data_IF_709190028276
#
_entry.id   IF_709190028276
#
_cell.length_a   1.000
_cell.length_b   1.000
_cell.length_c   1.000
_cell.angle_alpha   90.00
_cell.angle_beta   90.00
_cell.angle_gamma   90.00
#
_symmetry.space_group_name_H-M   'P 1'
#
loop_
_entity.id
_entity.type
_entity.pdbx_description
1 polymer ?
#
# COMPACT_ATOMS: atom_id res chain seq x y z
N UNK A 1 -5.20 20.67 -2.33
CA UNK A 1 -6.20 20.59 -3.89
C UNK A 1 -7.05 19.27 -3.31
N UNK A 2 -7.45 18.19 -2.72
CA UNK A 2 -7.28 16.97 -2.91
C UNK A 2 -8.79 17.59 -1.29
N UNK A 3 -8.38 18.46 -0.74
CA UNK A 3 -9.47 18.15 0.52
C UNK A 3 -10.77 19.72 0.12
N UNK A 4 -10.35 20.56 -0.62
CA UNK A 4 -11.20 21.54 -1.40
C UNK A 4 -12.20 20.36 -1.97
N UNK A 5 -11.59 19.90 -3.03
CA UNK A 5 -12.12 19.06 -4.20
C UNK A 5 -12.85 18.33 -3.15
N UNK A 6 -13.02 17.29 -2.19
CA UNK A 6 -13.62 16.72 -1.51
C UNK A 6 -14.77 17.61 -0.82
N UNK A 7 -14.84 18.56 0.02
CA UNK A 7 -15.77 19.53 0.44
C UNK A 7 -16.39 20.18 -0.89
N UNK A 8 -16.07 20.49 -2.27
CA UNK A 8 -17.31 20.77 -3.04
C UNK A 8 -17.86 19.48 -3.50
N UNK A 9 -17.48 18.69 -3.59
CA UNK A 9 -17.96 17.47 -3.89
C UNK A 9 -19.27 16.82 -2.86
N UNK A 10 -18.82 16.94 -1.41
CA UNK A 10 -19.85 16.82 -0.34
C UNK A 10 -21.07 17.79 -0.33
N UNK A 11 -20.43 19.12 -0.79
CA UNK A 11 -21.45 19.83 -0.84
C UNK A 11 -23.06 19.67 -1.96
N UNK A 12 -22.18 19.52 -3.30
CA UNK A 12 -23.14 18.94 -4.14
C UNK A 12 -23.39 17.88 -3.54
N UNK A 13 -23.45 16.77 -3.01
CA UNK A 13 -24.40 15.89 -2.30
C UNK A 13 -25.44 16.44 -1.65
N UNK A 14 -24.90 16.90 -1.03
CA UNK A 14 -26.39 17.70 -0.18
C UNK A 14 -27.23 18.48 -0.60
N UNK A 15 -26.65 19.36 -1.68
CA UNK A 15 -27.87 19.89 -2.53
C UNK A 15 -28.20 18.80 -3.04
N UNK A 16 -28.35 17.69 -3.74
CA UNK A 16 -28.81 16.61 -4.52
C UNK A 16 -30.12 15.91 -3.53
N UNK A 17 -29.21 15.69 -2.20
CA UNK A 17 -29.98 15.19 -1.35
C UNK A 17 -31.34 15.58 -0.66
N UNK A 18 -30.93 16.90 -0.57
CA UNK A 18 -31.80 17.91 -0.28
C UNK A 18 -33.04 18.20 -1.83
N UNK A 19 -33.32 17.28 -2.41
CA UNK A 19 -34.21 17.68 -4.07
C UNK A 19 -33.79 18.73 -4.38
N UNK A 20 -32.64 19.45 -4.60
CA UNK A 20 -32.04 20.58 -5.78
C UNK A 20 -31.08 19.87 -6.57
N UNK A 21 -31.57 19.67 -8.04
CA UNK A 21 -30.98 19.43 -8.84
C UNK A 21 -29.88 20.03 -9.37
N UNK A 22 -29.60 21.18 -9.03
CA UNK A 22 -28.27 22.74 -9.64
C UNK A 22 -27.86 22.39 -8.36
N UNK A 23 -26.84 21.76 -8.42
CA UNK A 23 -25.69 22.30 -6.96
C UNK A 23 -24.99 23.36 -7.37
N UNK A 24 -24.86 23.82 -6.34
CA UNK A 24 -24.52 25.83 -6.25
C UNK A 24 -22.43 25.27 -6.54
N UNK A 25 -22.28 24.17 -6.40
CA UNK A 25 -20.78 23.72 -7.30
C UNK A 25 -20.50 23.70 -8.06
N UNK A 26 -21.57 23.80 -8.68
CA UNK A 26 -21.56 23.71 -10.72
C UNK A 26 -21.65 25.02 -11.35
N UNK A 27 -22.11 26.20 -10.43
CA UNK A 27 -22.29 27.29 -11.08
C UNK A 27 -21.45 28.13 -11.31
N UNK A 28 -21.14 28.88 -12.57
CA UNK A 28 -20.11 28.89 -13.62
C UNK A 28 -18.84 30.56 -12.63
N UNK A 29 -19.36 30.99 -12.00
CA UNK A 29 -18.13 32.01 -10.67
C UNK A 29 -17.58 30.98 -9.88
N UNK A 30 -18.34 30.02 -9.59
CA UNK A 30 -17.62 28.39 -8.28
C UNK A 30 -16.58 28.07 -9.12
N UNK A 31 -16.83 27.65 -10.52
CA UNK A 31 -15.99 26.90 -12.01
C UNK A 31 -14.99 28.04 -11.62
N UNK A 32 -14.99 29.12 -12.12
CA UNK A 32 -14.11 30.37 -12.57
C UNK A 32 -12.63 30.55 -11.35
N UNK A 33 -13.37 30.44 -9.98
CA UNK A 33 -12.91 30.85 -8.85
C UNK A 33 -12.12 29.33 -8.62
N UNK A 34 -12.46 28.74 -8.87
CA UNK A 34 -12.02 27.03 -8.60
C UNK A 34 -10.46 26.60 -9.75
N UNK A 35 -11.01 27.22 -10.82
CA UNK A 35 -10.12 27.15 -12.11
C UNK A 35 -8.57 28.22 -11.91
N UNK A 36 -9.38 29.51 -10.95
CA UNK A 36 -8.18 30.12 -10.62
C UNK A 36 -7.23 29.92 -9.92
N UNK A 37 -7.73 29.30 -8.54
CA UNK A 37 -7.29 28.04 -7.35
C UNK A 37 -6.05 27.40 -7.89
N UNK A 38 -6.60 26.58 -9.13
CA UNK A 38 -5.73 25.16 -10.08
C UNK A 38 -4.88 25.80 -10.09
N UNK A 39 -4.83 27.08 -10.68
CA UNK A 39 -3.32 28.00 -12.01
C UNK A 39 -2.55 28.33 -10.57
N UNK A 40 -2.99 29.03 -9.62
CA UNK A 40 -2.50 29.60 -8.65
C UNK A 40 -1.71 28.63 -8.16
N UNK A 41 -2.12 27.51 -7.51
CA UNK A 41 -1.56 26.50 -6.36
C UNK A 41 -1.06 25.65 -7.16
N UNK A 42 -1.28 25.01 -8.24
CA UNK A 42 -1.06 23.97 -9.05
C UNK A 42 -1.46 23.27 -8.64
N UNK A 43 -1.98 21.98 -9.26
CA UNK A 43 -2.77 20.77 -9.22
C UNK A 43 -1.83 19.56 -9.09
N UNK A 44 0.14 19.96 -8.67
CA UNK A 44 0.73 18.75 -8.02
C UNK A 44 0.81 18.50 -7.33
N UNK A 45 0.13 17.11 -6.68
CA UNK A 45 0.14 16.52 -6.01
C UNK A 45 1.42 15.61 -5.57
N UNK A 46 1.72 16.19 -4.68
CA UNK A 46 3.48 15.65 -3.65
C UNK A 46 2.98 14.10 -3.28
N UNK A 47 3.11 13.12 -4.06
CA UNK A 47 3.16 11.61 -4.04
C UNK A 47 3.59 11.92 -2.32
N UNK A 48 3.39 9.87 -1.88
CA UNK A 48 4.68 9.83 -1.03
C UNK A 48 5.31 9.02 -1.41
N UNK A 49 6.87 8.78 -1.42
CA UNK A 49 8.18 8.35 -2.40
C UNK A 49 7.20 6.70 -2.24
N UNK A 50 7.76 5.79 -3.25
CA UNK A 50 7.33 4.67 -3.43
C UNK A 50 9.16 3.92 -2.66
N UNK A 51 8.14 2.71 -1.80
CA UNK A 51 9.55 2.00 -1.36
C UNK A 51 9.65 0.81 -2.10
N UNK A 52 11.03 1.13 -2.60
CA UNK A 52 11.32 0.15 -3.36
C UNK A 52 11.84 -1.51 -3.25
N UNK A 53 12.09 -2.75 -4.43
CA UNK A 53 12.73 -3.82 -3.46
C UNK A 53 13.93 -3.60 -2.66
N UNK A 54 15.01 -2.55 -3.07
CA UNK A 54 15.92 -2.05 -2.41
C UNK A 54 15.68 -1.66 -0.80
N UNK A 55 14.78 -1.08 -0.49
CA UNK A 55 14.35 -0.57 0.30
C UNK A 55 14.03 -1.47 1.15
N UNK A 56 13.08 -2.64 0.78
CA UNK A 56 12.31 -3.36 1.77
C UNK A 56 13.39 -4.32 1.79
N UNK A 57 14.66 -5.01 1.58
CA UNK A 57 15.50 -5.67 1.45
C UNK A 57 16.52 -4.70 2.99
N UNK A 58 16.59 -3.30 2.47
CA UNK A 58 17.69 -2.93 4.01
C UNK A 58 16.78 -2.67 5.01
N UNK A 59 15.19 -2.53 5.22
CA UNK A 59 14.35 -2.26 5.99
C UNK A 59 14.38 -3.79 6.78
N UNK A 60 14.56 -5.09 6.28
CA UNK A 60 14.03 -6.23 7.09
C UNK A 60 15.43 -6.84 7.37
N UNK A 61 16.27 -6.04 6.68
CA UNK A 61 18.20 -6.10 7.16
C UNK A 61 18.09 -5.78 8.57
N UNK A 62 17.76 -4.89 8.84
CA UNK A 62 17.33 -4.20 10.10
C UNK A 62 16.79 -4.63 10.88
N UNK A 63 15.75 -5.68 10.80
CA UNK A 63 15.03 -6.11 11.57
C UNK A 63 15.57 -7.31 12.28
N UNK A 64 16.23 -8.03 11.33
CA UNK A 64 16.84 -9.45 11.60
C UNK A 64 17.82 -9.80 12.64
N UNK A 65 18.52 -8.48 13.31
CA UNK A 65 19.74 -8.65 14.12
C UNK A 65 19.13 -7.99 15.20
N UNK A 66 17.55 -7.93 15.56
CA UNK A 66 16.96 -7.92 16.75
C UNK A 66 16.45 -8.62 17.42
N UNK A 67 17.18 -9.03 18.77
CA UNK A 67 17.06 -9.96 19.93
C UNK A 67 15.93 -9.72 20.72
N UNK A 68 16.08 -8.65 21.60
CA UNK A 68 14.88 -7.54 22.18
C UNK A 68 14.16 -7.49 21.57
N UNK A 69 13.10 -7.89 22.00
CA UNK A 69 11.37 -7.95 20.83
C UNK A 69 11.44 -8.27 19.67
N UNK A 70 12.19 -9.95 19.12
CA UNK A 70 12.41 -10.37 18.18
C UNK A 70 10.58 -11.00 17.94
N UNK A 71 9.48 -10.93 18.61
CA UNK A 71 8.54 -11.08 17.72
C UNK A 71 7.85 -10.14 17.25
N UNK A 72 8.12 -8.61 17.40
CA UNK A 72 8.06 -7.77 17.11
C UNK A 72 8.47 -7.53 15.84
N UNK A 73 9.64 -7.58 15.14
CA UNK A 73 10.58 -7.63 15.15
C UNK A 73 10.54 -8.71 13.57
N UNK A 74 9.83 -9.75 13.85
CA UNK A 74 8.96 -10.61 13.09
C UNK A 74 7.66 -10.20 12.57
N UNK A 75 6.99 -9.69 13.07
CA UNK A 75 5.48 -9.67 12.67
C UNK A 75 5.69 -8.26 11.98
N UNK A 76 6.96 -7.26 12.27
CA UNK A 76 6.78 -5.57 11.57
C UNK A 76 7.70 -6.03 10.22
N UNK A 77 8.59 -7.42 10.31
CA UNK A 77 8.89 -8.02 8.75
C UNK A 77 8.23 -8.62 8.13
N UNK A 78 7.27 -9.72 8.18
CA UNK A 78 6.40 -9.78 8.07
C UNK A 78 4.96 -9.06 7.35
N UNK A 79 4.46 -7.80 7.92
CA UNK A 79 4.04 -6.81 7.66
C UNK A 79 4.68 -5.76 6.63
N UNK A 80 5.48 -5.81 6.37
CA UNK A 80 6.67 -4.99 5.26
C UNK A 80 6.36 -5.99 4.04
N UNK A 81 6.82 -7.25 4.27
CA UNK A 81 7.33 -8.15 3.02
C UNK A 81 5.86 -8.16 2.45
N UNK A 82 4.47 -8.72 3.39
CA UNK A 82 3.44 -9.59 2.95
C UNK A 82 2.80 -8.09 2.19
N UNK A 83 2.90 -6.81 2.57
CA UNK A 83 2.40 -5.61 2.58
C UNK A 83 2.53 -4.98 0.92
N UNK A 84 4.22 -5.51 0.99
CA UNK A 84 4.80 -4.84 -0.24
C UNK A 84 4.35 -6.40 -1.46
N UNK A 85 4.68 -7.12 -1.52
CA UNK A 85 4.15 -8.18 -2.39
C UNK A 85 3.14 -8.24 -2.79
N UNK A 86 1.82 -8.41 -1.83
CA UNK A 86 0.87 -8.40 -2.18
C UNK A 86 0.01 -6.58 -2.62
N UNK A 87 1.23 -5.96 -2.77
CA UNK A 87 0.41 -4.66 -2.62
C UNK A 87 -0.64 -3.84 -2.13
N UNK A 88 -0.89 -4.57 -1.15
CA UNK A 88 -2.25 -4.62 0.10
C UNK A 88 -2.18 -2.80 0.35
N UNK A 89 -3.41 -2.52 0.44
CA UNK A 89 -3.38 -1.35 1.43
C UNK A 89 -3.46 -1.84 3.00
N UNK A 90 -2.85 -0.45 4.02
CA UNK A 90 -2.78 -1.24 5.61
C UNK A 90 -4.37 -1.37 6.19
N UNK A 91 -5.24 -1.28 5.53
CA UNK A 91 -6.34 -1.59 5.99
C UNK A 91 -6.75 -3.07 5.53
N UNK A 92 -6.19 -3.27 4.74
CA UNK A 92 -6.66 -4.23 4.18
C UNK A 92 -5.59 -5.90 4.45
N UNK A 93 -4.42 -5.53 4.84
CA UNK A 93 -3.18 -5.79 5.18
C UNK A 93 -3.70 -6.34 6.81
N UNK A 94 -3.89 -5.26 7.64
CA UNK A 94 -4.33 -5.83 9.05
C UNK A 94 -5.56 -6.04 9.20
N UNK A 95 -6.16 -6.41 7.80
CA UNK A 95 -7.85 -6.81 8.14
C UNK A 95 -7.62 -8.51 7.55
N UNK A 96 -6.61 -8.97 7.33
CA UNK A 96 -6.47 -10.60 7.24
C UNK A 96 -6.32 -11.06 8.68
N UNK A 97 -7.63 -12.60 8.09
CA UNK A 97 -7.30 -13.35 9.18
C UNK A 97 -6.22 -14.86 8.99
N UNK A 98 -5.86 -15.51 9.71
CA UNK A 98 -5.78 -16.79 9.24
C UNK A 98 -6.01 -17.42 8.29
N UNK A 99 -7.02 -17.42 8.23
CA UNK A 99 -8.12 -18.29 7.59
C UNK A 99 -8.82 -17.68 5.94
N UNK A 100 -8.30 -16.29 6.23
CA UNK A 100 -7.68 -15.90 4.77
C UNK A 100 -6.43 -16.45 3.73
N UNK A 101 -5.74 -17.13 4.39
CA UNK A 101 -4.52 -17.59 3.94
C UNK A 101 -4.12 -18.85 3.21
N UNK A 102 -4.44 -19.09 2.26
CA UNK A 102 -3.80 -21.04 1.84
C UNK A 102 -2.39 -21.04 1.01
N UNK A 103 -1.51 -21.45 1.44
CA UNK A 103 -0.54 -21.98 1.12
C UNK A 103 -0.21 -23.72 0.39
N UNK A 104 0.13 -23.16 -0.86
CA UNK A 104 0.48 -24.45 -1.41
C UNK A 104 1.57 -24.46 -2.37
N UNK A 105 2.16 -25.12 -2.97
CA UNK A 105 3.52 -25.36 -3.74
C UNK A 105 4.06 -24.22 -4.58
N UNK A 106 2.71 -22.99 -4.66
CA UNK A 106 3.39 -22.12 -5.73
C UNK A 106 3.60 -20.71 -4.98
N UNK A 107 3.17 -20.81 -3.33
CA UNK A 107 3.11 -19.80 -2.70
C UNK A 107 2.08 -19.77 -1.44
N UNK A 108 1.37 -18.37 -1.31
CA UNK A 108 0.35 -18.09 -1.07
C UNK A 108 -0.32 -17.29 -1.67
N UNK A 109 -2.20 -18.14 -1.65
CA UNK A 109 -3.54 -17.46 -1.61
C UNK A 109 -3.84 -16.68 -0.55
N UNK A 110 -3.52 -15.07 -0.82
CA UNK A 110 -4.59 -14.50 -0.34
C UNK A 110 -5.91 -14.31 -0.26
N UNK A 111 -6.92 -13.92 0.69
CA UNK A 111 -8.03 -13.31 0.27
C UNK A 111 -8.24 -12.61 1.31
N UNK A 112 -8.42 -10.77 0.00
CA UNK A 112 -8.88 -9.79 0.76
C UNK A 112 -10.49 -9.27 0.57
N UNK A 113 -10.68 -9.93 1.63
CA UNK A 113 -12.57 -9.80 1.64
C UNK A 113 -12.82 -8.39 1.48
N UNK A 114 -12.29 -7.65 1.87
CA UNK A 114 -13.05 -5.95 1.31
C UNK A 114 -11.87 -4.84 1.48
N UNK A 115 -11.94 -3.93 0.59
CA UNK A 115 -11.16 -2.58 0.28
C UNK A 115 -12.29 -2.00 0.16
N UNK A 116 -11.01 -0.11 0.34
CA UNK A 116 -11.70 0.87 0.22
C UNK A 116 -12.61 1.35 -1.09
N UNK A 117 -12.01 0.04 -1.98
CA UNK A 117 -12.44 0.71 -3.51
C UNK A 117 -13.70 -0.72 -3.46
N UNK A 118 -13.98 -1.77 -2.73
CA UNK A 118 -15.17 -2.37 -3.18
C UNK A 118 -16.03 -2.44 -1.33
N UNK A 119 -16.79 -1.46 -1.70
CA UNK A 119 -17.88 -1.40 -0.47
C UNK A 119 -18.82 -2.81 -0.93
N UNK A 120 -18.96 -2.87 -1.16
CA UNK A 120 -20.08 -4.61 -1.76
C UNK A 120 -19.40 -5.72 -0.87
N UNK A 121 -17.81 -5.86 -0.60
CA UNK A 121 -17.42 -6.88 -0.41
C UNK A 121 -17.14 -8.11 -0.88
N UNK A 122 -17.15 -8.01 -2.13
CA UNK A 122 -16.98 -9.10 -3.35
C UNK A 122 -15.68 -9.63 -2.97
N UNK A 123 -14.45 -9.33 -2.27
CA UNK A 123 -13.14 -9.10 -2.02
C UNK A 123 -12.51 -9.46 -3.15
N UNK A 124 -11.42 -10.09 -3.28
CA UNK A 124 -10.04 -10.56 -4.37
C UNK A 124 -9.18 -11.30 -3.93
N UNK A 125 -8.54 -12.63 -4.40
CA UNK A 125 -7.73 -13.40 -4.20
C UNK A 125 -6.37 -12.34 -4.80
N UNK A 126 -5.42 -12.83 -4.04
CA UNK A 126 -3.85 -12.34 -4.33
C UNK A 126 -2.91 -13.27 -3.86
N UNK A 127 -2.09 -13.91 -5.68
CA UNK A 127 -1.01 -14.35 -5.43
C UNK A 127 0.24 -14.05 -4.61
N UNK A 128 0.94 -14.74 -3.85
CA UNK A 128 2.19 -14.20 -2.96
C UNK A 128 3.20 -15.82 -3.49
N UNK A 129 4.04 -15.50 -4.36
CA UNK A 129 4.79 -16.68 -4.70
C UNK A 129 6.16 -16.85 -3.91
N UNK A 130 6.81 -17.75 -3.74
CA UNK A 130 8.00 -17.51 -3.03
C UNK A 130 8.98 -16.67 -3.23
N UNK A 131 9.48 -15.76 -2.48
CA UNK A 131 10.67 -15.36 -3.08
C UNK A 131 12.23 -15.86 -3.25
N UNK A 132 13.04 -15.21 -4.36
CA UNK A 132 14.42 -16.21 -4.34
C UNK A 132 15.23 -16.23 -2.98
N UNK A 133 14.96 -14.52 -2.27
CA UNK A 133 15.61 -14.41 -1.11
C UNK A 133 15.06 -15.06 -0.05
N UNK A 134 15.39 -14.94 1.25
CA UNK A 134 14.83 -15.79 1.94
C UNK A 134 14.47 -14.60 3.01
N UNK A 135 15.00 -13.46 3.34
CA UNK A 135 14.57 -12.45 4.45
C UNK A 135 13.85 -11.53 3.18
N UNK A 136 13.36 -11.50 2.60
CA UNK A 136 12.10 -10.77 1.23
C UNK A 136 11.43 -11.84 0.98
N UNK A 137 10.88 -13.22 1.39
CA UNK A 137 10.01 -14.21 0.99
C UNK A 137 9.02 -13.98 2.02
N UNK A 138 7.93 -13.92 1.13
CA UNK A 138 6.58 -13.63 1.76
C UNK A 138 6.07 -14.74 2.69
N UNK A 139 5.70 -16.31 1.65
CA UNK A 139 5.73 -17.13 2.78
C UNK A 139 6.75 -17.59 3.82
N UNK A 140 7.79 -17.53 3.77
CA UNK A 140 8.99 -17.66 4.90
C UNK A 140 8.70 -16.55 5.88
N UNK A 141 8.29 -15.17 5.69
CA UNK A 141 8.32 -14.41 6.37
C UNK A 141 6.71 -14.76 7.20
N UNK A 142 5.52 -14.95 6.69
CA UNK A 142 4.43 -15.39 7.28
C UNK A 142 4.67 -16.59 8.22
N UNK A 143 4.96 -17.39 7.62
CA UNK A 143 5.72 -18.94 8.30
C UNK A 143 6.37 -18.51 9.83
N UNK A 144 7.73 -17.86 9.54
CA UNK A 144 8.29 -17.29 11.02
C UNK A 144 7.13 -16.57 12.05
N UNK A 145 6.88 -15.36 11.29
CA UNK A 145 5.63 -15.07 12.16
C UNK A 145 5.00 -15.91 13.13
N UNK A 146 3.78 -16.80 12.09
CA UNK A 146 3.20 -17.67 12.66
C UNK A 146 3.88 -18.76 14.09
N UNK A 147 4.85 -19.17 13.75
CA UNK A 147 5.56 -19.87 14.27
C UNK A 147 6.22 -19.02 15.77
N UNK A 148 6.84 -17.76 15.79
CA UNK A 148 6.58 -17.35 16.69
C UNK A 148 5.78 -16.92 17.18
N UNK A 149 4.70 -16.67 16.95
CA UNK A 149 4.02 -15.57 17.66
C UNK A 149 2.43 -17.05 17.90
N UNK A 150 1.98 -17.88 17.81
CA UNK A 150 1.70 -19.39 18.06
C UNK A 150 -0.37 -19.49 17.13
N UNK A 151 -0.04 -18.19 16.51
CA UNK A 151 -1.51 -17.79 15.90
C UNK A 151 -1.87 -18.80 15.47
N UNK A 152 -3.02 -19.51 15.30
CA UNK A 152 -3.50 -20.86 14.75
C UNK A 152 -5.02 -20.31 14.31
N UNK A 153 -5.42 -19.20 14.55
CA UNK A 153 -6.97 -18.66 13.82
C UNK A 153 -7.22 -17.00 14.17
N UNK A 154 -7.89 -16.40 13.51
CA UNK A 154 -8.62 -15.02 13.94
C UNK A 154 -7.26 -13.68 13.55
N UNK A 155 -7.57 -12.65 13.99
CA UNK A 155 -6.67 -11.71 13.40
C UNK A 155 -4.83 -12.00 13.17
N UNK A 156 -4.38 -11.84 12.43
CA UNK A 156 -3.07 -12.36 11.49
C UNK A 156 -1.99 -11.30 12.19
N UNK A 157 -2.57 -10.62 11.84
CA UNK A 157 -1.42 -9.38 12.55
C UNK A 157 -2.63 -8.97 13.98
N UNK A 158 -1.57 -8.91 14.85
CA UNK A 158 -1.93 -8.67 16.45
C UNK A 158 -1.58 -7.66 16.91
N UNK A 159 -1.36 -7.09 18.30
CA UNK A 159 -0.88 -6.07 18.70
C UNK A 159 0.52 -6.59 20.05
N UNK A 160 1.33 -6.61 19.76
CA UNK A 160 2.55 -6.92 20.76
C UNK A 160 3.33 -5.84 21.33
N UNK A 161 2.86 -6.09 23.53
CA UNK A 161 3.57 -5.24 23.94
C UNK A 161 5.33 -5.13 24.02
N UNK A 162 5.71 -3.96 24.81
CA UNK A 162 6.87 -3.86 25.06
C UNK A 162 7.96 -4.79 25.46
N UNK A 163 6.70 -5.91 26.39
CA UNK A 163 7.38 -7.12 26.91
C UNK A 163 7.52 -8.22 25.81
N UNK A 164 6.94 -8.61 24.68
CA UNK A 164 6.85 -9.29 23.54
C UNK A 164 5.38 -10.21 23.92
N UNK A 165 4.69 -9.50 24.62
CA UNK A 165 2.94 -10.58 24.66
C UNK A 165 2.21 -10.32 23.15
N UNK A 166 1.69 -11.14 22.92
CA UNK A 166 0.59 -11.15 21.57
C UNK A 166 -0.69 -10.79 22.33
N UNK A 167 -1.37 -9.79 21.98
CA UNK A 167 -2.63 -9.46 22.30
C UNK A 167 -3.49 -10.58 21.79
N UNK A 168 -4.96 -10.38 21.80
CA UNK A 168 -6.22 -11.25 21.20
C UNK A 168 -6.26 -10.21 19.73
N UNK A 169 -6.23 -8.68 19.97
CA UNK A 169 -6.44 -7.49 19.47
C UNK A 169 -5.83 -7.55 17.95
N UNK A 170 -6.88 -7.13 17.05
CA UNK A 170 -6.28 -6.80 15.50
C UNK A 170 -5.45 -5.34 15.72
N UNK A 171 -4.62 -5.69 15.19
CA UNK A 171 -3.38 -4.51 14.63
C UNK A 171 -4.14 -3.25 14.18
N UNK A 172 -3.88 -1.80 14.60
CA UNK A 172 -4.11 -0.66 13.76
C UNK A 172 -3.75 -0.68 12.63
N UNK A 173 -4.12 -0.14 11.60
CA UNK A 173 -4.28 0.31 10.14
C UNK A 173 -2.97 1.40 10.67
N UNK A 174 -3.31 2.34 11.22
CA UNK A 174 -2.31 3.47 11.79
C UNK A 174 -1.03 2.73 11.99
N UNK A 175 -0.88 1.48 13.03
CA UNK A 175 0.71 1.32 13.30
C UNK A 175 1.30 0.32 11.90
N UNK A 176 0.63 0.68 11.04
CA UNK A 176 1.05 -0.48 9.65
C UNK A 176 2.13 1.24 9.11
N UNK A 177 1.50 2.19 9.28
CA UNK A 177 2.29 3.29 8.88
C UNK A 177 3.26 4.06 9.89
N UNK A 178 3.16 3.56 11.04
CA UNK A 178 4.04 4.03 11.99
C UNK A 178 5.51 2.69 11.41
N UNK A 179 4.83 1.60 11.59
CA UNK A 179 6.34 0.47 10.95
C UNK A 179 6.91 0.94 9.71
N UNK A 180 5.98 1.21 8.68
CA UNK A 180 7.02 1.69 7.37
C UNK A 180 7.58 3.07 8.11
N UNK A 181 7.19 3.80 8.56
CA UNK A 181 7.97 5.30 8.79
C UNK A 181 9.11 4.78 9.60
N UNK A 182 8.92 3.95 10.68
CA UNK A 182 10.38 3.28 11.56
C UNK A 182 11.50 2.47 10.72
N UNK A 183 11.20 1.84 10.18
CA UNK A 183 12.23 1.31 9.27
C UNK A 183 12.10 1.80 7.92
N UNK A 184 11.60 3.03 7.70
CA UNK A 184 12.25 3.82 6.08
C UNK A 184 13.60 5.19 7.06
N UNK A 185 13.22 5.22 8.55
CA UNK A 185 14.18 5.82 9.38
C UNK A 185 15.32 4.91 9.56
N UNK A 186 15.33 3.82 9.94
CA UNK A 186 16.64 2.90 9.99
C UNK A 186 17.48 2.56 8.91
N UNK A 187 16.88 2.69 7.67
CA UNK A 187 17.49 2.97 6.92
C UNK A 187 18.29 4.10 5.84
N UNK A 188 18.09 5.43 7.24
CA UNK A 188 18.64 6.78 6.72
C UNK A 188 17.69 7.14 5.85
N UNK A 189 16.34 6.88 5.50
CA UNK A 189 15.56 7.89 4.45
C UNK A 189 14.60 8.74 5.21
N UNK A 190 14.20 9.66 4.35
CA UNK A 190 13.41 10.69 5.09
C UNK A 190 11.63 10.28 5.44
N UNK A 191 11.73 9.44 6.27
CA UNK A 191 10.25 9.45 6.90
C UNK A 191 9.13 10.01 6.19
N UNK A 192 9.15 11.62 6.23
CA UNK A 192 8.02 12.13 5.98
C UNK A 192 7.61 12.24 4.40
N UNK A 193 9.07 11.84 3.49
CA UNK A 193 8.18 11.14 1.96
C UNK A 193 7.51 9.96 1.80
N UNK A 194 7.66 9.21 3.26
CA UNK A 194 6.78 7.51 3.29
C UNK A 194 5.41 7.89 3.96
N UNK A 195 4.71 6.64 3.42
CA UNK A 195 3.52 6.56 4.53
C UNK A 195 2.76 5.54 4.00
N UNK A 196 1.43 5.06 4.62
CA UNK A 196 1.19 3.45 4.65
C UNK A 196 0.84 2.70 2.94
N UNK A 197 0.82 3.85 2.20
CA UNK A 197 0.95 3.41 0.89
C UNK A 197 1.73 3.23 0.10
N UNK A 198 2.75 3.71 0.75
CA UNK A 198 4.10 3.59 -0.12
C UNK A 198 4.47 2.14 -0.45
N UNK A 199 4.22 0.79 0.50
CA UNK A 199 4.07 -0.59 -0.14
C UNK A 199 3.38 -1.07 -1.50
N UNK A 200 1.94 -0.63 -1.36
CA UNK A 200 1.73 -0.77 -2.34
C UNK A 200 1.98 0.16 -3.80
N UNK A 201 2.49 1.51 -3.88
CA UNK A 201 2.88 2.07 -4.30
C UNK A 201 4.22 2.15 -4.42
N UNK A 202 5.30 1.08 -4.15
CA UNK A 202 6.20 0.62 -4.38
C UNK A 202 6.42 -0.58 -5.46
N UNK A 203 5.36 -1.32 -4.96
CA UNK A 203 5.35 -2.65 -5.68
C UNK A 203 5.31 -2.37 -7.27
N UNK A 204 3.77 -1.21 -6.94
CA UNK A 204 3.49 -1.01 -8.57
C UNK A 204 4.75 -0.32 -9.62
N UNK A 205 5.68 0.70 -9.25
CA UNK A 205 6.63 1.03 -9.74
C UNK A 205 7.98 0.28 -10.12
N UNK A 206 8.53 -0.34 -8.91
CA UNK A 206 9.05 -1.05 -9.06
C UNK A 206 9.07 -2.48 -10.40
N UNK A 207 7.79 -2.95 -10.21
CA UNK A 207 7.29 -3.65 -11.16
C UNK A 207 7.72 -3.75 -12.30
N UNK A 208 6.93 -2.33 -12.99
CA UNK A 208 7.10 -1.32 -14.04
C UNK A 208 8.58 -1.34 -14.29
N UNK A 209 9.67 -1.39 -13.46
CA UNK A 209 11.00 -0.59 -13.70
C UNK A 209 11.49 -2.44 -14.17
N UNK A 210 10.87 -3.25 -13.91
CA UNK A 210 11.38 -4.17 -13.77
C UNK A 210 10.40 -5.23 -15.47
N UNK A 211 9.47 -4.32 -16.20
CA UNK A 211 9.05 -4.85 -17.42
C UNK A 211 7.69 -5.28 -17.25
N UNK A 212 7.21 -5.44 -16.14
CA UNK A 212 5.83 -5.76 -15.83
C UNK A 212 5.02 -5.81 -16.69
N UNK A 213 4.20 -6.14 -16.80
CA UNK A 213 2.85 -5.75 -18.27
C UNK A 213 2.05 -4.56 -17.02
N UNK A 214 0.98 -3.43 -17.52
CA UNK A 214 0.38 -2.83 -17.11
C UNK A 214 -0.74 -3.87 -16.95
N UNK A 215 -1.60 -4.93 -17.30
CA UNK A 215 -2.26 -5.79 -16.66
C UNK A 215 -1.59 -6.88 -15.42
N UNK A 216 -0.57 -7.18 -15.79
CA UNK A 216 -0.01 -8.21 -14.53
C UNK A 216 -0.16 -6.94 -13.34
N UNK A 217 0.00 -6.11 -13.27
CA UNK A 217 0.53 -4.69 -11.89
C UNK A 217 -0.70 -4.59 -11.76
N UNK A 218 -1.74 -4.12 -12.71
CA UNK A 218 -3.25 -4.05 -11.99
C UNK A 218 -3.96 -5.15 -11.51
N UNK A 219 -4.00 -6.19 -12.10
CA UNK A 219 -4.35 -8.02 -10.86
C UNK A 219 -3.29 -7.61 -9.76
N UNK A 220 -2.52 -7.88 -9.57
CA UNK A 220 -1.49 -7.77 -8.36
C UNK A 220 -2.24 -6.14 -7.26
N UNK A 221 -2.22 -5.17 -7.73
CA UNK A 221 -2.83 -4.22 -6.91
C UNK A 221 -3.74 -3.92 -6.86
N UNK A 222 -4.80 -4.62 -7.25
CA UNK A 222 -6.23 -3.87 -7.51
C UNK A 222 -6.62 -2.98 -8.01
N UNK A 223 -5.82 -2.03 -8.75
CA UNK A 223 -6.52 -0.78 -9.05
C UNK A 223 -7.42 -0.72 -10.00
N UNK A 224 -8.75 -0.16 -9.28
CA UNK A 224 -9.76 0.24 -10.97
C UNK A 224 -9.92 1.44 -11.40
N UNK A 225 -8.82 1.82 -11.47
CA UNK A 225 -8.62 3.15 -12.19
C UNK A 225 -7.29 3.02 -12.94
N UNK A 226 -7.07 2.54 -13.76
CA UNK A 226 -5.60 2.88 -14.72
C UNK A 226 -5.42 3.89 -14.54
N UNK A 227 -5.84 5.39 -15.41
CA UNK A 227 -4.96 6.61 -15.09
C UNK A 227 -4.33 6.67 -13.70
N UNK A 228 -4.49 6.07 -12.45
CA UNK A 228 -4.08 6.50 -11.11
C UNK A 228 -2.97 5.78 -11.08
N UNK A 229 -3.01 4.27 -11.67
CA UNK A 229 -1.73 3.24 -11.80
C UNK A 229 -0.69 3.69 -12.97
N UNK A 230 -1.20 4.39 -13.83
CA UNK A 230 -0.14 4.94 -14.81
C UNK A 230 0.90 5.85 -14.61
N UNK A 231 0.15 6.46 -12.88
CA UNK A 231 1.20 7.50 -12.25
C UNK A 231 2.55 6.35 -12.13
N UNK A 232 2.21 5.30 -10.97
CA UNK A 232 3.38 4.94 -10.73
C UNK A 232 4.09 4.12 -11.65
N UNK A 233 3.46 3.58 -12.95
CA UNK A 233 3.97 3.15 -14.26
C UNK A 233 5.18 4.16 -14.89
N UNK A 234 4.75 5.16 -15.50
CA UNK A 234 5.33 6.19 -15.80
C UNK A 234 6.44 6.85 -14.79
N UNK A 235 6.38 6.81 -13.59
CA UNK A 235 7.28 6.93 -12.97
C UNK A 235 8.55 6.21 -12.73
N UNK A 236 8.30 4.73 -12.45
CA UNK A 236 9.13 3.96 -13.00
C UNK A 236 9.68 3.35 -13.88
N UNK A 237 8.77 3.28 -15.33
CA UNK A 237 9.52 3.85 -16.87
C UNK A 237 9.98 4.69 -17.63
N UNK A 238 10.82 5.90 -16.62
CA UNK A 238 10.70 7.21 -16.93
C UNK A 238 12.34 7.41 -18.02
N UNK A 239 13.19 6.32 -17.49
CA UNK A 239 14.31 5.93 -18.44
C UNK A 239 14.55 4.79 -19.43
N UNK A 240 13.75 3.80 -19.11
CA UNK A 240 13.58 2.82 -19.63
C UNK A 240 12.27 2.50 -21.08
N UNK A 241 11.45 3.50 -20.99
CA UNK A 241 10.95 3.62 -22.14
C UNK A 241 10.38 5.03 -22.58
N UNK A 242 11.85 6.03 -22.34
CA UNK A 242 12.25 6.90 -22.81
C UNK A 242 12.40 7.35 -24.49
N UNK A 243 11.67 7.72 -25.05
CA UNK A 243 11.78 8.07 -26.39
C UNK A 243 12.87 8.65 -27.02
N UNK A 244 13.59 9.38 -25.79
CA UNK A 244 14.88 9.90 -26.14
C UNK A 244 15.78 8.68 -26.37
N UNK A 245 15.93 7.47 -25.35
CA UNK A 245 16.71 6.32 -25.58
C UNK A 245 16.85 5.71 -26.70
N UNK A 246 15.62 6.09 -27.51
CA UNK A 246 15.13 5.40 -29.22
C UNK A 246 15.50 6.11 -29.97
N UNK A 247 16.11 7.17 -29.78
CA UNK A 247 16.69 8.78 -31.15
C UNK A 247 18.55 8.68 -31.14
N UNK A 248 18.84 7.76 -30.07
CA UNK A 248 20.28 7.89 -30.19
C UNK A 248 21.20 9.10 -29.75
N UNK A 249 20.51 9.95 -28.48
CA UNK A 249 21.02 10.75 -27.23
C UNK A 249 21.48 10.00 -26.07
#
# INVERSE_FOLDING_TARGET
>A
MSTLERRLSTISQAHHAAGHLDSPTKHASVRAVWQGIKREKGTRTQGKAPTLTADIRSMVEKLEGIEEGKKLALRDRCLLVLGFAGAMRRSELVGLDVEDIIENSDGLIVTIRRSKTDQEGAGRKVGLPYGSTPLTCPVRSLREWLAASGIESAPLFREVDRHGNIGVTRLSDQMVAKVVKRAITSIGKDAAKFAGHSLRAGLATQAAMSGASERSIQDQTGHKSLPILRRYIRDGSLFRENAAAKVGL
#
